data_IF_181615180632
#
_entry.id   IF_181615180632
#
_cell.length_a   1.000
_cell.length_b   1.000
_cell.length_c   1.000
_cell.angle_alpha   90.00
_cell.angle_beta   90.00
_cell.angle_gamma   90.00
#
_symmetry.space_group_name_H-M   'P 1'
#
loop_
_entity.id
_entity.type
_entity.pdbx_description
1 polymer ?
#
# COMPACT_ATOMS: atom_id res chain seq x y z
N UNK A 1 12.04 -8.24 19.16
CA UNK A 1 11.40 -7.89 19.11
C UNK A 1 11.24 -6.93 17.48
N UNK A 2 11.14 -7.70 16.59
CA UNK A 2 11.97 -7.16 15.43
C UNK A 2 10.47 -5.92 15.08
N UNK A 3 11.19 -4.38 15.14
CA UNK A 3 10.72 -3.39 14.83
C UNK A 3 10.49 -3.53 13.29
N UNK A 4 8.90 -3.41 12.51
CA UNK A 4 8.70 -3.76 11.21
C UNK A 4 9.76 -3.33 10.56
N UNK A 5 10.20 -3.57 9.54
CA UNK A 5 11.32 -2.58 8.91
C UNK A 5 10.38 -1.84 7.52
N UNK A 6 10.24 -0.43 8.31
CA UNK A 6 9.36 0.53 7.88
C UNK A 6 9.32 0.43 6.44
N UNK A 7 11.31 0.60 6.05
CA UNK A 7 11.81 0.97 4.53
C UNK A 7 11.81 0.05 3.83
N UNK A 8 11.36 -1.71 4.50
CA UNK A 8 11.51 -3.29 3.23
C UNK A 8 9.90 -3.18 3.34
N UNK A 9 8.87 -2.92 4.26
CA UNK A 9 8.00 -2.82 3.94
C UNK A 9 7.44 -1.84 2.50
N UNK A 10 7.72 -0.60 2.72
CA UNK A 10 7.55 0.31 1.83
C UNK A 10 7.94 -0.11 0.08
N UNK A 11 9.13 -0.99 0.14
CA UNK A 11 9.74 -1.43 -0.53
C UNK A 11 9.14 -2.36 -1.52
N UNK A 12 8.36 -3.61 -0.01
CA UNK A 12 7.26 -4.40 -0.65
C UNK A 12 6.51 -4.25 -1.25
N UNK A 13 5.69 -3.07 -0.62
CA UNK A 13 4.32 -2.19 -1.16
C UNK A 13 4.87 -1.54 -2.61
N UNK A 14 5.83 -0.88 -3.34
CA UNK A 14 5.60 -0.30 -4.35
C UNK A 14 6.28 -1.11 -4.90
N UNK A 15 6.93 -2.13 -5.32
CA UNK A 15 6.68 -3.70 -6.10
C UNK A 15 5.76 -4.30 -5.58
N UNK A 16 4.85 -4.39 -5.35
CA UNK A 16 3.86 -5.64 -5.38
C UNK A 16 2.90 -5.68 -6.41
N UNK A 17 2.40 -4.69 -7.53
CA UNK A 17 1.81 -4.79 -8.56
C UNK A 17 2.68 -4.83 -9.78
N UNK A 18 2.75 -5.96 -10.07
CA UNK A 18 3.85 -5.75 -11.61
C UNK A 18 2.85 -4.96 -12.96
N UNK A 19 3.45 -3.24 -12.86
CA UNK A 19 2.97 -2.88 -14.05
C UNK A 19 3.55 -3.15 -15.45
N UNK A 20 3.32 -3.31 -16.03
CA UNK A 20 3.99 -2.94 -18.45
C UNK A 20 4.90 -2.05 -18.20
N UNK A 21 6.49 -2.11 -18.59
CA UNK A 21 6.77 -1.20 -19.76
C UNK A 21 6.58 -0.33 -20.39
N UNK A 22 5.41 -0.42 -20.65
CA UNK A 22 4.60 0.35 -22.35
C UNK A 22 4.43 1.76 -20.99
N UNK A 23 4.41 3.03 -21.93
CA UNK A 23 3.84 4.14 -21.25
C UNK A 23 3.07 4.28 -20.04
N UNK A 24 1.68 3.70 -20.73
CA UNK A 24 1.22 3.46 -19.70
C UNK A 24 1.30 2.60 -18.57
N UNK A 25 1.69 1.75 -18.39
CA UNK A 25 1.93 0.69 -17.38
C UNK A 25 3.09 1.59 -16.44
N UNK A 26 4.23 2.39 -17.04
CA UNK A 26 4.92 3.54 -16.19
C UNK A 26 4.15 4.95 -15.49
N UNK A 27 3.15 5.34 -16.13
CA UNK A 27 2.33 5.89 -15.16
C UNK A 27 1.66 5.32 -14.47
N UNK A 28 0.94 4.48 -14.69
CA UNK A 28 0.48 3.00 -13.54
C UNK A 28 0.66 3.40 -12.45
N UNK A 29 2.81 2.36 -12.41
CA UNK A 29 3.74 2.97 -11.52
C UNK A 29 4.00 4.03 -10.66
N UNK A 30 3.67 5.15 -11.56
CA UNK A 30 4.14 6.48 -10.64
C UNK A 30 2.73 6.75 -9.75
N UNK A 31 1.96 6.79 -10.22
CA UNK A 31 0.21 6.98 -9.44
C UNK A 31 0.28 6.00 -8.41
N UNK A 32 0.91 4.81 -8.65
CA UNK A 32 1.25 3.68 -7.67
C UNK A 32 2.05 4.08 -6.37
N UNK A 33 3.03 4.73 -6.45
CA UNK A 33 4.04 5.03 -5.91
C UNK A 33 3.57 6.04 -4.91
N UNK A 34 3.02 7.13 -5.30
CA UNK A 34 2.42 8.26 -4.56
C UNK A 34 1.53 7.52 -3.43
N UNK A 35 0.45 6.07 -3.89
CA UNK A 35 -0.37 5.83 -2.99
C UNK A 35 0.19 5.18 -1.61
N UNK A 36 1.37 4.52 -2.46
CA UNK A 36 2.08 3.59 -1.32
C UNK A 36 2.45 5.15 -0.56
N UNK A 37 3.45 5.78 -0.99
CA UNK A 37 3.70 6.92 0.05
C UNK A 37 3.05 7.33 0.91
N UNK A 38 1.78 7.23 0.32
CA UNK A 38 0.32 8.08 1.45
C UNK A 38 0.20 6.92 2.47
N UNK A 39 0.13 5.73 2.19
CA UNK A 39 0.24 4.75 3.19
C UNK A 39 0.84 4.94 4.32
N UNK A 40 2.53 5.23 3.84
CA UNK A 40 3.70 4.85 4.87
C UNK A 40 3.67 6.09 5.43
N UNK A 41 3.10 7.51 5.27
CA UNK A 41 3.37 8.98 5.57
C UNK A 41 2.30 9.09 6.49
N UNK A 42 0.93 8.37 6.55
CA UNK A 42 0.37 8.16 6.92
C UNK A 42 0.90 8.48 9.03
N UNK A 43 0.10 9.44 9.39
CA UNK A 43 0.63 9.41 10.79
C UNK A 43 -1.06 9.14 11.72
N UNK A 44 -1.82 9.21 11.43
CA UNK A 44 -3.26 8.88 12.24
C UNK A 44 -4.03 7.25 11.72
N UNK A 45 -4.59 7.04 12.18
CA UNK A 45 -5.38 5.59 11.77
C UNK A 45 -6.60 6.18 10.28
N UNK A 46 -7.17 6.94 10.53
CA UNK A 46 -8.08 7.92 9.14
C UNK A 46 -7.33 7.86 8.05
N UNK A 47 -6.36 8.47 8.28
CA UNK A 47 -5.38 8.86 6.86
C UNK A 47 -5.03 7.50 6.50
N UNK A 48 -4.63 6.44 7.27
CA UNK A 48 -4.31 5.13 7.20
C UNK A 48 -5.21 4.02 6.30
N UNK A 49 -6.67 4.45 6.87
CA UNK A 49 -7.55 3.79 6.15
C UNK A 49 -8.04 4.52 4.87
N UNK A 50 -8.30 5.78 4.53
CA UNK A 50 -8.34 6.64 3.59
C UNK A 50 -7.38 6.58 2.26
N UNK A 51 -6.02 6.55 2.75
CA UNK A 51 -5.19 5.78 2.01
C UNK A 51 -4.89 4.22 1.09
N UNK A 52 -5.39 3.66 2.60
CA UNK A 52 -6.01 1.99 2.28
C UNK A 52 -7.41 2.03 0.91
N UNK A 53 -8.33 2.40 1.51
CA UNK A 53 -9.17 2.69 0.37
C UNK A 53 -9.24 3.14 -0.96
N UNK A 54 -8.00 4.43 -0.72
CA UNK A 54 -7.45 4.59 -2.69
C UNK A 54 -6.72 3.79 -3.20
N UNK A 55 -5.82 2.87 -2.08
CA UNK A 55 -4.94 1.43 -2.91
C UNK A 55 -5.86 0.99 -3.48
N UNK A 56 -6.40 0.47 -2.63
CA UNK A 56 -7.64 -0.83 -3.04
C UNK A 56 -8.39 -0.41 -4.30
N UNK A 57 -8.87 0.61 -4.34
CA UNK A 57 -9.59 0.90 -5.13
C UNK A 57 -8.90 1.73 -6.75
N UNK A 58 -7.81 1.88 -6.85
CA UNK A 58 -6.52 2.12 -7.93
C UNK A 58 -6.24 0.25 -8.13
N UNK A 59 -6.30 -0.96 -7.03
CA UNK A 59 -5.97 -1.81 -7.70
C UNK A 59 -6.59 -2.65 -8.23
N UNK A 60 -8.32 -2.18 -8.02
CA UNK A 60 -9.46 -3.48 -8.49
C UNK A 60 -9.88 -2.49 -9.92
N UNK A 61 -9.53 -1.52 -9.91
CA UNK A 61 -9.49 -0.35 -11.04
C UNK A 61 -8.73 -1.01 -12.41
N UNK A 62 -7.33 -1.40 -11.85
CA UNK A 62 -6.66 -1.65 -12.67
C UNK A 62 -7.15 -3.11 -13.47
N UNK A 63 -7.16 -3.95 -12.21
CA UNK A 63 -7.91 -5.16 -12.73
C UNK A 63 -9.15 -5.35 -13.53
N UNK A 64 -9.84 -4.87 -13.10
CA UNK A 64 -11.14 -4.25 -14.11
C UNK A 64 -10.49 -4.03 -15.45
N UNK A 65 -9.77 -3.10 -15.73
CA UNK A 65 -9.00 -2.70 -16.80
C UNK A 65 -8.90 -3.46 -17.63
N UNK A 66 -8.17 -4.75 -16.92
CA UNK A 66 -7.46 -5.66 -17.64
C UNK A 66 -5.45 -5.44 -17.70
N UNK A 67 -5.33 -4.02 -17.11
CA UNK A 67 -3.92 -3.88 -17.17
C UNK A 67 -3.01 -4.48 -15.68
N UNK A 68 -3.43 -5.33 -14.93
CA UNK A 68 -3.28 -5.92 -13.87
C UNK A 68 -4.03 -7.50 -14.25
N UNK A 69 -3.06 -8.47 -13.54
CA UNK A 69 -3.91 -9.79 -13.81
C UNK A 69 -5.14 -9.76 -11.88
N UNK A 70 -5.89 -10.56 -12.94
CA UNK A 70 -7.00 -10.89 -11.80
C UNK A 70 -6.64 -12.25 -10.60
N UNK A 71 -4.93 -12.66 -10.83
CA UNK A 71 -4.74 -13.97 -10.40
C UNK A 71 -4.27 -14.24 -9.48
N UNK A 72 -3.65 -12.39 -9.23
CA UNK A 72 -2.33 -11.87 -8.57
C UNK A 72 -3.00 -11.71 -7.12
N UNK A 73 -3.17 -12.88 -6.51
CA UNK A 73 -3.55 -12.71 -4.57
C UNK A 73 -2.27 -13.03 -3.84
N UNK A 74 -1.33 -12.66 -4.38
CA UNK A 74 0.12 -12.48 -3.67
C UNK A 74 -0.18 -10.58 -3.41
N UNK A 75 -0.34 -10.11 -4.74
CA UNK A 75 0.11 -9.01 -4.67
C UNK A 75 -1.21 -7.91 -3.91
N UNK A 76 -2.54 -8.40 -3.88
CA UNK A 76 -3.35 -7.84 -2.43
C UNK A 76 -3.25 -8.28 -1.24
N UNK A 77 -2.73 -9.67 -1.34
CA UNK A 77 -2.44 -10.15 0.86
C UNK A 77 -1.33 -8.94 0.56
N UNK A 78 -0.38 -8.95 0.01
CA UNK A 78 0.83 -7.89 0.40
C UNK A 78 0.55 -6.53 0.93
N UNK A 79 -0.36 -6.00 -0.14
CA UNK A 79 -1.23 -4.70 0.04
C UNK A 79 -1.44 -4.66 1.53
N UNK A 80 -2.78 -5.75 1.81
CA UNK A 80 -3.52 -5.61 3.03
C UNK A 80 -2.56 -5.76 4.62
N UNK A 81 -1.59 -6.97 4.53
CA UNK A 81 -0.15 -7.40 5.32
C UNK A 81 0.41 -6.06 6.05
N UNK A 82 0.86 -5.01 4.58
CA UNK A 82 1.21 -3.90 5.16
C UNK A 82 0.84 -2.51 5.72
N UNK A 83 -0.53 -2.64 5.10
CA UNK A 83 -1.20 -1.38 5.83
C UNK A 83 -1.46 -2.18 7.14
N UNK A 84 -1.75 -2.93 7.32
CA UNK A 84 -2.33 -4.11 8.86
C UNK A 84 -0.88 -3.77 9.82
N UNK A 85 0.24 -4.22 9.70
CA UNK A 85 1.28 -4.08 10.33
C UNK A 85 1.07 -2.28 10.65
N UNK A 86 1.97 -1.24 9.30
CA UNK A 86 1.00 0.37 9.66
C UNK A 86 0.28 0.91 11.04
N UNK A 87 -1.21 -0.10 10.88
CA UNK A 87 -1.98 0.01 11.55
C UNK A 87 -1.56 -0.43 13.06
N UNK A 88 -1.02 -1.25 13.33
CA UNK A 88 -0.19 -1.58 14.47
C UNK A 88 0.20 -0.75 15.14
N UNK A 89 1.39 -0.40 13.77
CA UNK A 89 2.65 0.60 14.43
C UNK A 89 2.06 1.90 15.32
N UNK A 90 0.91 2.46 14.61
CA UNK A 90 0.08 3.96 14.71
C UNK A 90 -1.01 3.54 15.75
N UNK A 91 -1.59 2.25 16.35
CA UNK A 91 -2.04 1.81 16.91
C UNK A 91 -1.54 2.04 18.46
N UNK A 92 -0.16 1.36 18.41
CA UNK A 92 1.14 1.46 19.37
C UNK A 92 1.55 2.84 19.62
N UNK A 93 1.54 3.31 19.23
CA UNK A 93 2.27 4.97 19.29
C UNK A 93 1.19 5.62 19.93
N UNK A 94 -0.22 5.22 19.39
CA UNK A 94 -1.79 5.57 20.12
C UNK A 94 -1.62 5.54 21.33
N UNK A 95 -1.43 4.50 21.92
CA UNK A 95 -1.53 3.41 23.03
C UNK A 95 0.07 4.20 24.26
N UNK A 96 1.44 4.27 23.69
CA UNK A 96 2.13 4.96 24.50
C UNK A 96 2.52 6.04 24.32
N UNK A 97 1.42 7.15 23.64
CA UNK A 97 1.95 8.75 23.89
C UNK A 97 0.82 9.20 23.85
N UNK A 98 -0.61 8.62 24.06
CA UNK A 98 -1.72 9.42 24.49
C UNK A 98 -2.26 10.45 23.76
N UNK A 99 -2.27 10.17 22.55
CA UNK A 99 -3.04 11.10 21.23
C UNK A 99 -4.20 10.76 21.07
#
# INVERSE_FOLDING_TARGET
MNTPDTRADFYTLINAPKFSDAPAGRRQMKRWQLIAEDIYKSTSIDALLEARGKAEGYIHGLVDAGHLSTRDTERDYLILSIVQRRREFLQKLLNEYGY
#
